data_IF_690592427157
#
_entry.id   IF_690592427157
#
_cell.length_a   1.000
_cell.length_b   1.000
_cell.length_c   1.000
_cell.angle_alpha   90.00
_cell.angle_beta   90.00
_cell.angle_gamma   90.00
#
_symmetry.space_group_name_H-M   'P 1'
#
loop_
_entity.id
_entity.type
_entity.pdbx_description
1 polymer ?
#
# COMPACT_ATOMS: atom_id res chain seq x y z
N UNK A 1 -2.98 1.51 -27.54
CA UNK A 1 -3.27 1.27 -26.05
C UNK A 1 -2.59 -0.05 -25.20
N UNK A 2 -1.85 -0.01 -24.22
CA UNK A 2 -1.31 -1.07 -23.83
C UNK A 2 -2.15 -2.74 -23.57
N UNK A 3 -1.49 -3.99 -23.54
CA UNK A 3 -2.50 -5.02 -23.28
C UNK A 3 -2.59 -4.70 -21.68
N UNK A 4 -3.60 -5.59 -20.94
CA UNK A 4 -3.75 -5.46 -20.05
C UNK A 4 -2.79 -5.94 -18.89
N UNK A 5 -2.19 -7.04 -19.43
CA UNK A 5 -1.08 -7.62 -19.11
C UNK A 5 0.01 -6.62 -18.55
N UNK A 6 0.69 -5.72 -19.33
CA UNK A 6 1.42 -4.91 -19.28
C UNK A 6 0.97 -3.32 -18.41
N UNK A 7 -0.11 -3.61 -18.62
CA UNK A 7 -0.89 -2.47 -17.74
C UNK A 7 -0.78 -2.59 -16.34
N UNK A 8 -0.70 -4.19 -16.36
CA UNK A 8 -0.72 -4.73 -14.09
C UNK A 8 0.16 -4.93 -14.13
N UNK A 9 1.34 -4.82 -14.89
CA UNK A 9 2.81 -5.20 -14.60
C UNK A 9 3.28 -3.75 -14.67
N UNK A 10 3.07 -2.73 -15.15
CA UNK A 10 3.50 -1.25 -14.57
C UNK A 10 2.68 -0.89 -13.41
N UNK A 11 1.55 -1.35 -13.27
CA UNK A 11 1.00 -0.84 -12.06
C UNK A 11 1.67 -1.65 -10.49
N UNK A 12 2.10 -3.08 -11.00
CA UNK A 12 2.60 -3.66 -9.61
C UNK A 12 4.20 -3.04 -9.59
N UNK A 13 4.83 -2.93 -10.61
CA UNK A 13 6.30 -2.04 -10.50
C UNK A 13 5.95 -0.74 -9.78
N UNK A 14 5.13 -0.15 -9.81
CA UNK A 14 5.00 1.38 -9.56
C UNK A 14 4.66 1.28 -8.18
N UNK A 15 3.30 0.56 -7.72
CA UNK A 15 3.14 -0.06 -5.97
C UNK A 15 4.44 -0.34 -5.59
N UNK A 16 4.88 -1.25 -6.02
CA UNK A 16 6.17 -1.62 -5.00
C UNK A 16 7.16 -0.72 -5.02
N UNK A 17 7.56 0.14 -5.89
CA UNK A 17 8.53 1.51 -5.97
C UNK A 17 8.13 2.22 -5.16
N UNK A 18 6.52 2.34 -4.29
CA UNK A 18 5.68 3.30 -3.63
C UNK A 18 5.95 2.79 -1.84
N UNK A 19 6.10 1.34 -2.03
CA UNK A 19 5.80 0.64 -0.55
C UNK A 19 7.81 0.72 -0.66
N UNK A 20 8.41 0.53 -1.23
CA UNK A 20 9.73 0.65 -0.88
C UNK A 20 9.95 2.05 -0.53
N UNK A 21 9.77 3.25 -0.75
CA UNK A 21 9.46 4.38 -0.44
C UNK A 21 9.02 4.97 0.75
N UNK A 22 7.78 4.27 0.75
CA UNK A 22 7.14 4.22 2.27
C UNK A 22 8.17 3.94 3.43
N UNK A 23 9.05 2.39 3.24
CA UNK A 23 9.72 2.20 4.03
C UNK A 23 10.94 2.55 4.83
N UNK A 24 11.32 3.55 3.75
CA UNK A 24 12.67 4.24 4.09
C UNK A 24 12.13 5.93 4.53
N UNK A 25 10.73 6.50 3.73
CA UNK A 25 10.22 7.72 4.61
C UNK A 25 9.64 7.05 6.23
N UNK A 26 9.75 6.48 6.63
CA UNK A 26 9.04 5.88 7.71
C UNK A 26 10.23 5.25 8.85
N UNK A 27 11.58 5.12 8.23
CA UNK A 27 11.86 4.66 8.99
C UNK A 27 13.11 5.00 10.12
N UNK A 28 12.46 5.96 10.63
CA UNK A 28 13.25 6.88 11.84
C UNK A 28 11.76 6.42 13.02
N UNK A 29 10.63 6.70 12.70
CA UNK A 29 9.26 6.29 13.43
C UNK A 29 9.67 5.18 14.13
N UNK A 30 9.65 4.59 14.86
CA UNK A 30 10.18 3.66 15.99
C UNK A 30 8.47 3.25 16.95
N UNK A 31 7.73 4.04 17.20
CA UNK A 31 6.83 3.94 18.29
C UNK A 31 5.32 4.89 17.63
N UNK A 32 4.10 4.72 17.91
CA UNK A 32 2.73 5.69 17.09
C UNK A 32 3.39 6.96 17.95
N UNK A 33 3.68 7.29 18.76
CA UNK A 33 3.71 8.72 19.20
C UNK A 33 4.58 9.39 18.41
N UNK A 34 5.85 8.97 18.15
CA UNK A 34 6.73 9.67 17.19
C UNK A 34 5.86 10.24 16.00
N UNK A 35 4.79 10.18 15.34
CA UNK A 35 3.86 10.65 13.94
C UNK A 35 3.42 11.72 14.80
N UNK A 36 3.58 11.64 16.06
CA UNK A 36 2.27 13.44 16.72
C UNK A 36 3.06 14.39 17.62
N UNK A 37 4.47 13.45 18.08
CA UNK A 37 5.33 14.56 18.88
C UNK A 37 6.50 15.88 18.21
N UNK A 38 7.04 15.52 17.13
CA UNK A 38 7.43 16.29 16.09
C UNK A 38 6.41 16.89 14.95
N UNK A 39 7.31 17.95 14.59
CA UNK A 39 6.70 18.72 12.73
C UNK A 39 7.27 17.12 11.67
N UNK A 40 8.35 16.82 12.10
CA UNK A 40 9.02 15.81 11.36
C UNK A 40 7.80 14.88 11.28
N UNK A 41 7.88 14.08 12.11
CA UNK A 41 6.92 13.00 12.58
C UNK A 41 5.27 13.05 11.73
N UNK A 42 5.05 14.47 12.02
CA UNK A 42 3.94 14.57 11.55
C UNK A 42 3.80 15.31 9.92
N UNK A 43 4.69 15.27 9.05
CA UNK A 43 5.10 15.15 8.40
C UNK A 43 5.02 14.05 7.48
N UNK A 44 6.32 12.56 8.06
CA UNK A 44 6.28 11.30 8.13
C UNK A 44 4.91 11.36 7.68
N UNK A 45 3.96 11.42 8.93
CA UNK A 45 2.32 10.29 9.57
C UNK A 45 1.38 10.75 7.34
N UNK A 46 1.43 12.28 7.31
CA UNK A 46 0.89 12.60 6.06
C UNK A 46 1.63 12.14 4.98
N UNK A 47 2.59 12.14 4.89
CA UNK A 47 3.38 11.30 3.74
C UNK A 47 2.77 9.65 3.63
N UNK A 48 2.85 9.24 4.46
CA UNK A 48 2.46 7.61 4.83
C UNK A 48 1.16 7.58 4.54
N UNK A 49 0.12 8.27 4.98
CA UNK A 49 -1.14 8.53 4.32
C UNK A 49 -0.90 8.79 2.94
N UNK A 50 -0.60 9.52 1.96
CA UNK A 50 -0.72 9.66 1.01
C UNK A 50 -0.24 8.50 0.04
N UNK A 51 1.08 7.77 0.54
CA UNK A 51 1.28 6.28 -0.29
C UNK A 51 0.61 5.28 0.35
N UNK A 52 0.05 5.60 1.18
CA UNK A 52 -1.08 4.19 1.22
C UNK A 52 -2.53 4.50 0.44
N UNK A 53 -2.56 5.58 0.20
CA UNK A 53 -4.07 6.06 -0.91
C UNK A 53 -3.47 5.21 -1.86
N UNK A 54 -2.12 5.70 -2.35
CA UNK A 54 -1.84 5.24 -3.97
C UNK A 54 -1.78 3.77 -3.79
N UNK A 55 -1.12 3.01 -3.30
CA UNK A 55 -1.15 1.76 -2.93
C UNK A 55 -1.95 1.05 -3.08
N UNK A 56 -3.22 1.58 -2.27
CA UNK A 56 -4.83 1.13 -2.52
C UNK A 56 -5.54 1.10 -3.62
N UNK A 57 -5.06 2.46 -4.31
CA UNK A 57 -5.97 2.73 -5.30
C UNK A 57 -5.07 1.94 -6.94
N UNK A 58 -3.58 1.82 -6.73
CA UNK A 58 -3.27 0.91 -7.25
C UNK A 58 -3.66 -0.96 -7.54
N UNK A 59 -3.89 -0.84 -6.78
CA UNK A 59 -4.36 -2.63 -6.26
C UNK A 59 -5.71 -2.67 -6.85
N UNK A 60 -6.88 -1.00 -6.76
CA UNK A 60 -8.52 -1.10 -7.19
C UNK A 60 -8.07 -1.30 -8.56
N UNK A 61 -7.18 -0.62 -9.49
CA UNK A 61 -6.97 -0.86 -10.77
C UNK A 61 -6.75 -1.59 -11.04
N UNK A 62 -5.81 -2.50 -10.60
CA UNK A 62 -5.67 -3.73 -11.18
C UNK A 62 -7.33 -5.00 -10.86
N UNK A 63 -7.54 -4.62 -9.82
CA UNK A 63 -8.94 -5.42 -9.71
C UNK A 63 -10.22 -4.97 -10.87
N UNK A 64 -10.08 -3.53 -11.14
CA UNK A 64 -10.62 -2.99 -12.33
C UNK A 64 -10.64 -3.87 -13.76
N UNK A 65 -9.35 -3.49 -14.43
CA UNK A 65 -8.75 -4.44 -15.04
C UNK A 65 -8.67 -5.82 -15.26
N UNK A 66 -8.18 -6.80 -14.24
CA UNK A 66 -8.53 -8.31 -14.17
C UNK A 66 -9.55 -8.98 -13.57
N UNK A 67 -10.01 -8.09 -12.69
CA UNK A 67 -11.83 -9.21 -11.73
C UNK A 67 -10.79 -9.60 -10.33
N UNK A 68 -11.84 -9.79 -9.54
CA UNK A 68 -11.33 -10.36 -8.30
C UNK A 68 -10.62 -11.69 -8.24
N UNK A 69 -10.72 -12.10 -8.66
CA UNK A 69 -9.85 -13.25 -9.30
C UNK A 69 -8.62 -13.35 -9.23
N UNK A 70 -7.99 -12.30 -9.92
CA UNK A 70 -6.60 -12.46 -9.79
C UNK A 70 -6.03 -12.20 -8.54
N UNK A 71 -6.88 -12.06 -7.38
CA UNK A 71 -6.06 -12.19 -6.07
C UNK A 71 -6.02 -13.26 -5.25
N UNK A 72 -6.82 -14.55 -5.84
CA UNK A 72 -7.52 -15.62 -5.50
C UNK A 72 -5.74 -16.62 -5.18
N UNK A 73 -4.37 -16.29 -5.93
CA UNK A 73 -4.03 -17.51 -5.96
C UNK A 73 -2.89 -16.78 -4.38
N UNK A 74 -2.90 -15.23 -3.90
CA UNK A 74 -2.74 -14.68 -2.81
C UNK A 74 -3.29 -14.53 -1.49
N UNK A 75 -3.18 -15.43 -1.21
CA UNK A 75 -4.19 -16.03 0.07
C UNK A 75 -3.78 -15.07 1.14
N UNK A 76 -2.62 -14.93 1.49
CA UNK A 76 -1.98 -14.57 2.64
C UNK A 76 -2.05 -12.64 3.01
N UNK A 77 -3.35 -12.27 1.75
CA UNK A 77 -3.40 -10.89 1.98
C UNK A 77 -4.65 -10.71 2.52
N UNK A 78 -5.46 -9.57 3.37
CA UNK A 78 -6.54 -9.66 3.94
C UNK A 78 -7.14 -8.66 2.19
N UNK A 79 -7.44 -8.82 0.93
CA UNK A 79 -7.34 -7.98 -0.04
C UNK A 79 -9.01 -7.07 0.08
N UNK A 80 -10.06 -7.43 0.84
CA UNK A 80 -10.78 -6.46 0.80
C UNK A 80 -10.63 -5.74 1.74
N UNK A 81 -10.08 -6.03 2.78
CA UNK A 81 -8.98 -4.38 3.40
C UNK A 81 -8.08 -3.69 2.88
N UNK A 82 -7.60 -4.83 1.95
CA UNK A 82 -6.34 -3.30 1.14
C UNK A 82 -7.23 -2.62 0.10
N UNK A 83 -8.39 -3.08 -0.48
CA UNK A 83 -9.63 -2.13 -1.54
C UNK A 83 -9.97 -1.44 -0.36
N UNK A 84 -10.41 -1.95 0.98
CA UNK A 84 -10.98 -0.51 1.48
C UNK A 84 -10.16 0.39 2.44
N UNK A 85 -9.19 0.15 2.34
CA UNK A 85 -8.15 1.01 3.29
C UNK A 85 -8.09 2.95 2.82
N UNK A 86 -8.62 2.63 0.99
CA UNK A 86 -8.81 4.58 0.85
C UNK A 86 -9.85 5.04 1.54
N UNK A 87 -10.99 4.29 1.48
CA UNK A 87 -11.81 4.66 2.34
C UNK A 87 -11.71 4.64 3.83
N UNK A 88 -11.39 4.03 4.59
CA UNK A 88 -10.61 4.47 6.02
C UNK A 88 -9.88 5.56 5.85
N UNK A 89 -9.16 5.88 4.97
CA UNK A 89 -8.12 7.07 5.03
C UNK A 89 -8.85 8.70 4.79
N UNK A 90 -9.80 8.49 4.16
CA UNK A 90 -10.85 9.39 3.87
C UNK A 90 -11.74 9.64 4.99
N UNK A 91 -12.29 8.94 5.46
CA UNK A 91 -13.41 9.01 7.02
C UNK A 91 -12.37 9.63 7.50
N UNK A 92 -11.17 9.04 8.39
CA UNK A 92 -10.96 9.59 9.16
C UNK A 92 -9.89 11.37 9.20
N UNK A 93 -10.76 11.89 8.39
CA UNK A 93 -10.38 12.93 7.91
C UNK A 93 -11.01 14.14 8.98
N UNK A 94 -9.16 14.61 10.00
CA UNK A 94 -9.24 15.81 11.01
C UNK A 94 -8.72 14.81 12.42
N UNK A 95 -8.74 13.48 12.08
CA UNK A 95 -8.56 12.62 13.01
C UNK A 95 -6.91 12.29 12.87
N UNK A 96 -6.12 11.92 13.90
CA UNK A 96 -4.99 11.11 13.45
C UNK A 96 -4.87 9.69 14.23
N UNK A 97 -5.13 8.84 13.47
CA UNK A 97 -4.66 7.53 13.83
C UNK A 97 -3.07 7.26 14.00
N UNK A 98 -2.78 7.39 14.41
CA UNK A 98 -0.76 7.28 14.82
C UNK A 98 -0.78 5.34 15.26
N UNK A 99 -1.60 4.55 15.26
CA UNK A 99 -1.27 3.20 15.97
C UNK A 99 -1.57 2.55 14.79
N UNK A 100 -2.59 3.05 14.18
CA UNK A 100 -3.26 2.28 13.28
C UNK A 100 -2.69 2.46 11.93
N UNK A 101 -2.23 3.63 11.68
CA UNK A 101 -0.90 3.72 10.42
C UNK A 101 0.16 3.06 10.96
N UNK A 102 0.98 3.36 12.26
CA UNK A 102 2.25 2.66 12.50
C UNK A 102 2.27 1.40 11.58
N UNK A 103 1.06 0.62 12.36
CA UNK A 103 1.16 -1.22 12.12
C UNK A 103 1.18 -1.29 10.81
N UNK A 104 0.66 -0.72 10.39
CA UNK A 104 0.06 -0.65 8.64
C UNK A 104 1.30 -0.06 8.18
N UNK A 105 1.77 0.21 8.43
CA UNK A 105 3.57 0.87 8.22
C UNK A 105 4.44 -0.01 7.79
N UNK A 106 4.90 -0.99 9.04
CA UNK A 106 5.40 -1.37 9.98
C UNK A 106 4.87 -3.02 10.01
N UNK A 107 4.00 -3.15 9.56
CA UNK A 107 4.05 -4.92 9.38
C UNK A 107 3.26 -4.94 8.25
N UNK A 108 2.02 -4.47 8.05
CA UNK A 108 1.22 -5.35 7.08
C UNK A 108 1.83 -4.76 5.16
N UNK A 109 2.57 -3.76 5.32
CA UNK A 109 3.56 -3.14 4.16
C UNK A 109 4.23 -4.31 3.71
N UNK A 110 4.71 -4.81 4.65
CA UNK A 110 6.27 -5.39 4.61
C UNK A 110 5.18 -7.12 3.77
N UNK A 111 4.79 -7.56 4.35
CA UNK A 111 4.10 -8.87 3.85
C UNK A 111 3.33 -8.24 2.53
N UNK A 112 2.41 -6.81 1.90
CA UNK A 112 1.84 -6.58 0.98
C UNK A 112 3.68 -6.55 -0.10
N UNK A 113 4.40 -6.01 -0.18
CA UNK A 113 5.53 -5.54 -0.62
C UNK A 113 6.05 -6.87 -1.00
N UNK A 114 6.64 -8.30 -0.55
CA UNK A 114 6.51 -9.47 -0.93
C UNK A 114 5.73 -10.23 -1.64
N UNK A 115 4.82 -9.88 -1.29
CA UNK A 115 3.37 -10.42 -2.14
C UNK A 115 3.52 -9.75 -3.78
N UNK A 116 3.76 -8.50 -3.45
CA UNK A 116 3.40 -7.89 -4.60
C UNK A 116 4.64 -8.35 -5.46
N UNK A 117 5.45 -8.29 -4.88
CA UNK A 117 7.00 -8.71 -5.63
C UNK A 117 6.75 -10.17 -6.71
N UNK A 118 5.99 -11.01 -6.05
CA UNK A 118 5.73 -12.34 -6.14
C UNK A 118 4.49 -11.94 -7.31
N UNK A 119 3.61 -11.37 -7.29
CA UNK A 119 2.64 -10.94 -8.33
C UNK A 119 3.06 -10.77 -9.83
N UNK A 120 4.32 -9.25 -9.24
CA UNK A 120 5.51 -9.00 -10.78
C UNK A 120 5.84 -10.06 -11.11
N UNK A 121 6.59 -11.36 -10.36
CA UNK A 121 7.07 -11.56 -11.08
C UNK A 121 6.18 -13.12 -11.84
N UNK A 122 5.12 -13.65 -11.50
CA UNK A 122 3.93 -14.18 -12.10
C UNK A 122 3.52 -13.53 -12.91
N UNK A 123 3.27 -12.33 -13.18
CA UNK A 123 2.75 -11.83 -14.41
C UNK A 123 3.99 -11.65 -15.77
N UNK A 124 5.66 -11.65 -14.89
CA UNK A 124 6.45 -11.98 -16.29
C UNK A 124 6.79 -12.78 -17.10
N UNK A 125 6.91 -13.93 -15.78
CA UNK A 125 6.59 -15.33 -16.26
C UNK A 125 5.29 -15.98 -16.80
N UNK A 126 4.28 -15.53 -16.34
CA UNK A 126 3.15 -15.65 -16.91
C UNK A 126 2.74 -15.61 -18.59
#
# INVERSE_FOLDING_TARGET
>A
MLPAKERITTILDAAIKEMELLSVMSADIAKPDDFVTSLHGMTVYRACGMSLQYITESFVKIRNLAGKDYFKPYKGIPWEQVFGMRNFLSHEYGEVDAEGIFNTVKTDILLLLETTRAMKQDAVNG
#
